data_IF_506137414626
#
_entry.id   IF_506137414626
#
_cell.length_a   1.000
_cell.length_b   1.000
_cell.length_c   1.000
_cell.angle_alpha   90.00
_cell.angle_beta   90.00
_cell.angle_gamma   90.00
#
_symmetry.space_group_name_H-M   'P 1'
#
loop_
_entity.id
_entity.type
_entity.pdbx_description
1 polymer ?
#
# COMPACT_ATOMS: atom_id res chain seq x y z
N UNK A 1 14.20 0.71 -31.12
CA UNK A 1 13.86 1.00 -30.32
C UNK A 1 13.70 2.18 -29.51
N UNK A 2 12.70 2.44 -29.48
CA UNK A 2 11.71 4.21 -29.09
C UNK A 2 12.41 4.55 -27.49
N UNK A 3 13.16 4.20 -27.03
CA UNK A 3 13.71 4.73 -26.02
C UNK A 3 13.03 6.35 -25.09
N UNK A 4 13.62 7.21 -26.33
CA UNK A 4 13.16 8.85 -27.14
C UNK A 4 12.18 8.81 -26.16
N UNK A 5 10.75 8.20 -27.00
CA UNK A 5 9.70 8.56 -26.75
C UNK A 5 8.93 8.00 -25.36
N UNK A 6 9.86 7.25 -24.60
CA UNK A 6 9.39 6.71 -23.56
C UNK A 6 9.83 7.59 -22.55
N UNK A 7 10.95 8.46 -22.73
CA UNK A 7 11.35 9.07 -21.23
C UNK A 7 10.57 10.74 -21.36
N UNK A 8 10.18 10.90 -22.79
CA UNK A 8 9.33 12.15 -22.89
C UNK A 8 8.13 12.35 -22.56
N UNK A 9 7.31 10.96 -22.60
CA UNK A 9 5.84 10.85 -22.25
C UNK A 9 6.00 10.55 -20.98
N UNK A 10 6.94 10.20 -20.10
CA UNK A 10 7.00 9.71 -18.71
C UNK A 10 7.34 11.20 -18.02
N UNK A 11 7.99 12.17 -18.24
CA UNK A 11 8.40 13.15 -17.94
C UNK A 11 7.07 14.15 -18.01
N UNK A 12 6.08 14.16 -19.16
CA UNK A 12 4.95 14.97 -19.68
C UNK A 12 3.88 14.41 -18.39
N UNK A 13 4.23 12.47 -18.56
CA UNK A 13 2.99 12.34 -17.24
C UNK A 13 3.51 12.52 -15.71
N UNK A 14 4.42 13.08 -15.03
CA UNK A 14 4.83 13.59 -14.26
C UNK A 14 4.63 15.33 -13.82
N UNK A 15 5.03 15.84 -14.66
CA UNK A 15 4.39 17.57 -14.98
C UNK A 15 2.88 16.93 -14.73
N UNK A 16 2.19 16.35 -15.34
CA UNK A 16 0.72 16.31 -15.22
C UNK A 16 0.43 15.98 -13.51
N UNK A 17 1.34 14.72 -13.31
CA UNK A 17 0.57 14.16 -12.04
C UNK A 17 0.94 15.37 -10.64
N UNK A 18 1.88 16.44 -10.67
CA UNK A 18 1.99 17.56 -10.02
C UNK A 18 1.21 18.60 -10.45
N UNK A 19 -0.01 18.26 -11.48
CA UNK A 19 -0.98 20.09 -12.12
C UNK A 19 -0.31 20.83 -12.95
N UNK A 20 0.93 21.31 -13.43
CA UNK A 20 1.72 22.20 -13.90
C UNK A 20 1.34 22.10 -15.51
N UNK A 21 1.26 23.24 -15.67
CA UNK A 21 1.00 23.49 -17.60
C UNK A 21 2.31 23.19 -17.83
N UNK A 22 3.06 23.22 -19.03
CA UNK A 22 4.10 23.14 -19.80
C UNK A 22 5.01 24.40 -19.29
N UNK A 23 4.29 25.62 -19.59
CA UNK A 23 4.50 27.17 -19.06
C UNK A 23 4.79 27.36 -17.46
N UNK A 24 4.02 27.04 -16.73
CA UNK A 24 4.30 26.72 -15.21
C UNK A 24 5.91 25.99 -14.68
N UNK A 25 5.89 24.93 -15.54
CA UNK A 25 6.66 23.83 -15.46
C UNK A 25 7.92 24.15 -15.72
N UNK A 26 7.92 24.83 -16.71
CA UNK A 26 9.25 25.06 -17.49
C UNK A 26 9.48 26.66 -16.70
N UNK A 27 8.72 27.68 -16.25
CA UNK A 27 9.02 28.17 -15.45
C UNK A 27 9.80 27.84 -14.34
N UNK A 28 9.42 27.10 -13.47
CA UNK A 28 10.43 26.21 -12.51
C UNK A 28 11.41 25.81 -12.32
N UNK A 29 11.49 25.24 -13.94
CA UNK A 29 12.48 24.63 -13.86
C UNK A 29 13.36 25.53 -14.90
N UNK A 30 13.56 27.15 -14.93
CA UNK A 30 14.44 27.52 -15.63
C UNK A 30 14.51 27.55 -17.54
N UNK A 31 12.95 27.05 -17.74
CA UNK A 31 13.57 26.88 -18.96
C UNK A 31 12.02 27.76 -19.96
N UNK A 32 12.46 27.84 -21.24
CA UNK A 32 11.01 28.42 -22.13
C UNK A 32 10.10 27.04 -22.41
N UNK A 33 9.01 27.64 -22.39
CA UNK A 33 6.98 26.72 -22.48
C UNK A 33 8.28 25.95 -24.19
N UNK A 34 8.48 26.47 -24.39
CA UNK A 34 9.54 25.67 -26.26
C UNK A 34 10.23 24.75 -25.63
N UNK A 35 10.64 25.24 -24.89
CA UNK A 35 11.89 23.87 -24.35
C UNK A 35 11.27 22.73 -23.83
N UNK A 36 10.49 22.69 -23.15
CA UNK A 36 9.78 22.28 -22.02
C UNK A 36 8.69 21.39 -23.38
N UNK A 37 7.79 21.63 -23.83
CA UNK A 37 7.81 21.42 -25.06
C UNK A 37 8.60 20.11 -25.83
N UNK A 38 9.42 20.41 -26.40
CA UNK A 38 11.06 20.07 -27.21
C UNK A 38 11.16 18.26 -26.42
N UNK A 39 11.25 18.51 -24.99
CA UNK A 39 11.68 17.52 -24.25
C UNK A 39 10.30 16.61 -23.97
N UNK A 40 8.98 16.54 -24.09
CA UNK A 40 7.94 16.09 -23.69
C UNK A 40 7.53 15.26 -25.50
N UNK A 41 8.01 16.18 -26.08
CA UNK A 41 7.90 15.57 -27.96
C UNK A 41 9.34 14.61 -27.89
N UNK A 42 10.01 14.65 -27.43
CA UNK A 42 11.35 13.59 -27.45
C UNK A 42 12.27 14.43 -28.70
N UNK A 43 12.09 15.92 -28.75
CA UNK A 43 13.27 16.49 -30.30
C UNK A 43 14.26 16.38 -29.19
N UNK A 44 14.49 16.39 -28.18
CA UNK A 44 15.61 17.27 -27.08
C UNK A 44 14.94 16.30 -26.12
N UNK A 45 16.64 15.78 -25.51
CA UNK A 45 16.56 15.41 -23.88
C UNK A 45 17.14 16.77 -23.06
N UNK A 46 16.15 16.76 -21.62
CA UNK A 46 16.65 17.67 -20.64
C UNK A 46 17.92 17.40 -20.24
N UNK A 47 18.79 18.45 -19.60
CA UNK A 47 20.27 17.52 -19.11
C UNK A 47 19.93 17.42 -17.65
N UNK A 48 21.30 17.17 -17.11
CA UNK A 48 21.09 16.90 -15.53
C UNK A 48 20.76 17.94 -14.78
N UNK A 49 21.15 18.81 -15.11
CA UNK A 49 20.86 20.14 -14.50
C UNK A 49 19.11 20.70 -14.08
N UNK A 50 18.64 20.36 -15.31
CA UNK A 50 17.27 19.63 -15.64
C UNK A 50 16.29 19.38 -14.65
N UNK A 51 17.12 17.44 -14.47
CA UNK A 51 16.63 16.73 -13.89
C UNK A 51 16.61 16.94 -12.32
N UNK A 52 18.01 17.39 -12.00
CA UNK A 52 17.81 18.11 -10.43
C UNK A 52 17.04 18.91 -10.13
N UNK A 53 16.75 20.40 -11.02
CA UNK A 53 16.27 21.03 -10.54
C UNK A 53 14.57 20.21 -10.02
N UNK A 54 13.92 19.46 -11.28
CA UNK A 54 12.70 18.98 -11.69
C UNK A 54 12.49 18.15 -10.33
N UNK A 55 13.41 17.47 -9.80
CA UNK A 55 13.57 16.50 -8.57
C UNK A 55 12.84 17.20 -7.30
N UNK A 56 13.73 18.79 -7.13
CA UNK A 56 13.13 19.40 -6.23
C UNK A 56 11.84 19.99 -6.19
N UNK A 57 11.07 19.85 -7.60
CA UNK A 57 9.67 20.22 -7.58
C UNK A 57 9.05 19.39 -7.23
N UNK A 58 8.99 17.93 -7.04
CA UNK A 58 8.67 16.49 -6.56
C UNK A 58 8.34 15.98 -8.12
N UNK A 59 9.04 15.74 -9.16
CA UNK A 59 8.96 14.82 -10.20
C UNK A 59 10.07 14.41 -9.83
N UNK A 60 9.53 12.83 -9.67
CA UNK A 60 9.79 11.48 -10.10
C UNK A 60 10.88 11.11 -11.14
N UNK A 61 12.29 11.41 -10.74
CA UNK A 61 13.00 11.38 -12.04
C UNK A 61 13.77 9.57 -12.51
N UNK A 62 13.76 8.87 -11.20
CA UNK A 62 13.69 7.22 -11.30
C UNK A 62 12.49 6.38 -12.62
N UNK A 63 11.32 7.42 -12.21
CA UNK A 63 10.25 6.79 -13.34
C UNK A 63 10.45 7.88 -14.26
N UNK A 64 10.83 8.72 -14.71
CA UNK A 64 11.33 9.55 -15.70
C UNK A 64 12.28 8.45 -16.68
N UNK A 65 13.02 8.09 -15.90
CA UNK A 65 14.77 7.81 -16.72
C UNK A 65 14.29 6.08 -17.00
N UNK A 66 13.54 5.29 -16.07
CA UNK A 66 13.79 3.95 -16.08
C UNK A 66 12.32 3.36 -16.33
N UNK A 67 11.39 4.28 -15.90
CA UNK A 67 10.05 3.42 -15.63
C UNK A 67 9.45 2.76 -14.50
N UNK A 68 10.19 2.91 -13.38
CA UNK A 68 9.97 2.63 -12.35
C UNK A 68 10.31 3.78 -11.37
N UNK A 69 8.89 3.45 -10.84
CA UNK A 69 8.58 4.50 -9.60
C UNK A 69 9.55 4.19 -8.28
N UNK A 70 10.14 5.64 -8.08
CA UNK A 70 10.69 5.77 -6.89
C UNK A 70 10.07 5.00 -5.70
N UNK A 71 10.43 4.61 -4.71
CA UNK A 71 10.15 4.10 -2.75
C UNK A 71 9.58 5.60 -2.39
N UNK A 72 10.11 6.51 -2.84
CA UNK A 72 9.79 7.72 -2.51
C UNK A 72 8.40 8.72 -2.91
N UNK A 73 7.54 7.53 -3.32
CA UNK A 73 6.71 7.89 -3.52
C UNK A 73 5.58 7.54 -3.13
N UNK A 74 6.09 6.59 -1.65
CA UNK A 74 5.25 5.85 -1.06
C UNK A 74 4.74 6.71 0.45
N UNK A 75 3.78 6.63 1.05
CA UNK A 75 3.31 7.56 2.09
C UNK A 75 3.68 7.36 3.13
N UNK A 76 3.56 7.94 4.49
CA UNK A 76 4.44 7.71 5.57
C UNK A 76 3.79 6.09 5.73
N UNK A 77 2.69 5.44 5.85
CA UNK A 77 2.67 4.51 6.73
C UNK A 77 2.86 3.63 5.45
N UNK A 78 3.00 3.45 4.24
CA UNK A 78 3.29 2.53 3.39
C UNK A 78 5.03 2.39 3.57
N UNK A 79 6.09 3.63 3.76
CA UNK A 79 7.18 3.92 4.12
C UNK A 79 7.48 2.96 5.37
N UNK A 80 6.95 3.17 6.28
CA UNK A 80 6.62 2.47 7.69
C UNK A 80 6.39 1.30 7.85
N UNK A 81 5.68 0.86 6.80
CA UNK A 81 5.46 -1.20 6.33
C UNK A 81 6.69 -1.50 6.11
N UNK A 82 6.96 -1.03 4.64
CA UNK A 82 8.42 -1.76 4.47
C UNK A 82 9.88 -1.61 5.17
N UNK A 83 9.51 -0.75 6.49
CA UNK A 83 11.26 -0.42 6.81
C UNK A 83 10.58 -1.45 7.89
N UNK A 84 9.38 -1.47 8.12
CA UNK A 84 8.79 -2.89 9.45
C UNK A 84 9.31 -4.27 8.60
N UNK A 85 8.77 -4.46 7.33
CA UNK A 85 9.16 -5.71 6.69
C UNK A 85 10.39 -5.97 6.12
N UNK A 86 11.22 -4.89 5.88
CA UNK A 86 12.52 -5.17 5.93
C UNK A 86 13.62 -5.95 7.06
N UNK A 87 13.52 -5.28 8.11
CA UNK A 87 14.08 -5.77 8.96
C UNK A 87 13.42 -7.30 10.11
N UNK A 88 12.49 -7.64 9.61
CA UNK A 88 11.36 -8.85 10.27
C UNK A 88 12.69 -10.06 9.79
N UNK A 89 11.95 -11.11 10.78
CA UNK A 89 12.50 -12.61 10.75
C UNK A 89 12.05 -13.25 9.58
N UNK A 90 12.73 -14.14 8.43
CA UNK A 90 12.46 -14.78 7.20
C UNK A 90 10.59 -14.72 7.50
N UNK A 91 9.91 -15.81 8.62
CA UNK A 91 9.24 -15.98 8.77
C UNK A 91 7.78 -15.20 8.98
N UNK A 92 7.87 -13.90 9.78
CA UNK A 92 7.03 -12.78 9.43
C UNK A 92 7.05 -12.52 8.72
N UNK A 93 8.13 -12.28 7.45
CA UNK A 93 7.81 -11.82 6.41
C UNK A 93 6.91 -12.72 5.28
N UNK A 94 6.88 -14.10 6.08
CA UNK A 94 6.19 -15.20 4.64
C UNK A 94 4.80 -15.06 4.78
N UNK A 95 4.59 -14.35 6.25
CA UNK A 95 3.46 -14.82 7.43
C UNK A 95 2.65 -13.31 6.67
N UNK A 96 3.47 -12.10 6.69
CA UNK A 96 2.62 -10.83 6.20
C UNK A 96 2.05 -11.23 4.37
N UNK A 97 3.29 -11.69 3.96
CA UNK A 97 2.73 -12.06 2.63
C UNK A 97 1.52 -12.93 2.36
N UNK A 98 1.63 -13.74 3.31
CA UNK A 98 0.38 -14.60 3.22
C UNK A 98 -1.02 -14.23 3.57
N UNK A 99 -0.67 -13.85 4.41
CA UNK A 99 -2.03 -12.30 5.26
C UNK A 99 -2.33 -11.06 4.12
N UNK A 100 -1.61 -10.54 3.59
CA UNK A 100 -2.35 -9.77 2.48
C UNK A 100 -2.51 -10.55 1.25
N UNK A 101 -2.14 -11.63 0.36
CA UNK A 101 -2.44 -12.61 -0.30
C UNK A 101 -3.81 -13.22 -0.21
N UNK A 102 -4.17 -13.49 1.16
CA UNK A 102 -5.58 -13.66 2.02
C UNK A 102 -6.48 -12.76 1.64
N UNK A 103 -5.86 -11.85 2.22
CA UNK A 103 -7.16 -10.94 2.25
C UNK A 103 -7.58 -10.03 0.58
N UNK A 104 -6.89 -10.47 0.12
CA UNK A 104 -6.99 -9.38 -1.64
C UNK A 104 -7.69 -10.65 -2.45
N UNK A 105 -7.46 -12.17 -2.14
CA UNK A 105 -8.48 -13.32 -3.06
C UNK A 105 -9.69 -13.26 -1.92
N UNK A 106 -10.17 -12.79 -1.30
CA UNK A 106 -11.33 -12.36 -0.30
C UNK A 106 -12.22 -11.51 -0.65
N UNK A 107 -11.84 -10.47 -1.41
CA UNK A 107 -12.33 -9.28 -1.85
C UNK A 107 -12.38 -9.95 -3.12
N UNK A 108 -11.89 -10.63 -4.35
CA UNK A 108 -12.37 -10.81 -5.39
C UNK A 108 -13.66 -11.63 -5.55
N UNK A 109 -13.81 -12.46 -4.29
CA UNK A 109 -15.35 -13.05 -3.94
C UNK A 109 -16.21 -12.59 -3.46
N UNK A 110 -16.74 -11.25 -3.89
CA UNK A 110 -17.81 -10.96 -3.54
C UNK A 110 -19.30 -11.22 -4.30
N UNK A 111 -19.57 -12.68 -4.06
CA UNK A 111 -20.63 -13.33 -4.18
C UNK A 111 -21.10 -14.27 -2.93
N UNK A 112 -21.79 -13.76 -2.40
CA UNK A 112 -23.08 -13.80 -0.76
C UNK A 112 -23.30 -15.82 -1.29
N UNK A 113 -22.97 -16.34 -0.40
CA UNK A 113 -23.83 -17.50 0.06
C UNK A 113 -23.47 -18.14 1.36
N UNK A 114 -24.53 -17.41 2.00
CA UNK A 114 -24.79 -17.85 3.29
C UNK A 114 -25.45 -19.33 3.70
N UNK A 115 -24.38 -20.35 4.41
CA UNK A 115 -25.43 -21.86 4.46
C UNK A 115 -23.85 -22.76 5.19
N UNK A 116 -23.99 -22.71 6.16
CA UNK A 116 -24.77 -23.13 7.68
C UNK A 116 -23.93 -22.88 8.73
N UNK A 117 -24.73 -22.04 9.18
CA UNK A 117 -24.20 -21.82 11.04
C UNK A 117 -25.15 -22.41 12.11
N UNK A 118 -25.58 -23.70 11.68
CA UNK A 118 -26.60 -24.10 12.65
C UNK A 118 -25.89 -25.17 13.28
N UNK A 119 -24.77 -25.70 13.70
CA UNK A 119 -24.06 -26.56 14.73
C UNK A 119 -23.95 -26.34 16.01
N UNK A 120 -23.38 -24.52 15.80
CA UNK A 120 -23.00 -24.62 17.60
C UNK A 120 -23.32 -23.51 18.50
N UNK A 121 -24.80 -23.51 18.48
CA UNK A 121 -25.49 -23.19 19.51
C UNK A 121 -26.11 -23.86 20.58
N UNK A 122 -25.68 -24.99 20.55
CA UNK A 122 -26.48 -26.21 21.83
C UNK A 122 -25.73 -26.39 23.04
N UNK A 123 -24.63 -25.58 23.65
CA UNK A 123 -23.78 -25.83 24.85
C UNK A 123 -23.41 -25.02 25.60
N UNK A 124 -23.92 -23.31 25.53
CA UNK A 124 -24.19 -22.46 26.55
C UNK A 124 -25.13 -21.86 25.88
N UNK A 125 -25.45 -22.02 27.81
CA UNK A 125 -26.64 -21.00 27.82
C UNK A 125 -28.00 -21.12 28.21
N UNK A 126 -28.26 -22.04 29.44
CA UNK A 126 -30.10 -22.02 30.18
C UNK A 126 -29.41 -22.05 31.74
N UNK A 127 -29.05 -20.58 32.16
CA UNK A 127 -29.18 -20.31 33.55
C UNK A 127 -30.69 -20.64 34.36
N UNK A 128 -29.94 -21.00 35.54
CA UNK A 128 -30.63 -20.74 36.71
C UNK A 128 -32.15 -20.65 37.02
N UNK A 129 -33.05 -21.69 37.53
CA UNK A 129 -33.60 -21.80 38.24
C UNK A 129 -33.64 -22.76 39.44
N UNK A 130 -33.34 -22.28 40.91
CA UNK A 130 -33.16 -22.48 42.43
C UNK A 130 -33.33 -24.00 42.81
N UNK A 131 -32.81 -24.48 43.70
CA UNK A 131 -32.78 -24.32 45.28
C UNK A 131 -31.73 -24.45 45.67
N UNK A 132 -31.47 -23.79 47.28
CA UNK A 132 -30.63 -24.27 47.73
C UNK A 132 -30.92 -24.53 48.65
N UNK A 133 -30.67 -26.18 49.06
CA UNK A 133 -30.40 -26.78 50.34
C UNK A 133 -29.60 -27.16 50.85
N UNK A 134 -28.49 -26.38 52.10
CA UNK A 134 -27.60 -27.15 52.74
C UNK A 134 -28.12 -28.47 53.57
N UNK A 135 -27.17 -29.22 53.15
CA UNK A 135 -27.49 -30.66 53.99
C UNK A 135 -25.92 -30.91 54.97
N UNK A 136 -25.70 -30.64 56.07
CA UNK A 136 -24.48 -30.78 57.03
C UNK A 136 -23.38 -32.32 56.90
N UNK A 137 -22.54 -32.11 56.62
CA UNK A 137 -21.40 -32.44 57.32
C UNK A 137 -21.90 -34.13 58.48
N UNK A 138 -21.56 -35.26 58.44
CA UNK A 138 -21.04 -36.19 59.17
C UNK A 138 -19.97 -36.88 57.96
N UNK A 139 -18.89 -36.81 58.44
CA UNK A 139 -17.65 -38.21 58.47
C UNK A 139 -18.24 -38.70 59.63
N UNK A 140 -18.17 -39.92 60.06
CA UNK A 140 -18.25 -40.30 61.40
C UNK A 140 -16.81 -41.53 61.09
N UNK A 141 -15.94 -41.19 61.90
CA UNK A 141 -14.96 -42.31 62.46
C UNK A 141 -15.19 -43.09 63.37
N UNK A 142 -14.57 -44.58 63.49
CA UNK A 142 -14.19 -45.02 64.04
C UNK A 142 -15.15 -46.32 64.51
N UNK A 143 -14.78 -47.88 64.34
CA UNK A 143 -14.85 -48.40 65.50
C UNK A 143 -12.93 -49.22 65.47
#
# INVERSE_FOLDING_TARGET
MHFLSDVSSRLQSERKRIGLSQENFGKELGVSKRTQASYEGGTNLPDASYLIAAKQIGVDINYVLFGTLSDSSLGDSEQGLLAMFRDAPPLLKAAVIGALRAGLSTNASGAIQESQATVIKKVVGQANTGVVTNNANKMKFGK
#
